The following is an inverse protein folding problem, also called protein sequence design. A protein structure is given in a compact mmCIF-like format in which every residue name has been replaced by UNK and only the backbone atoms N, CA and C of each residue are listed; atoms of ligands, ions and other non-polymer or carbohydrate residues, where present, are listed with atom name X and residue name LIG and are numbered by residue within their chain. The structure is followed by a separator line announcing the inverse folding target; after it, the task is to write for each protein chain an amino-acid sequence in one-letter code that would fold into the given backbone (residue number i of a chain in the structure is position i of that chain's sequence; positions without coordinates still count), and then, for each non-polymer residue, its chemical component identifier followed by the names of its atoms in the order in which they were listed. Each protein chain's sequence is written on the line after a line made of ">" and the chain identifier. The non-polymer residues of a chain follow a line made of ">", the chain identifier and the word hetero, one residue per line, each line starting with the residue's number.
data_IF_777336875609
#
_entry.id   IF_777336875609
#
_cell.length_a   1.000
_cell.length_b   1.000
_cell.length_c   1.000
_cell.angle_alpha   90.00
_cell.angle_beta   90.00
_cell.angle_gamma   90.00
#
_symmetry.space_group_name_H-M   'P 1'
#
loop_
_entity.id
_entity.type
_entity.pdbx_description
1 polymer ?
#
# COMPACT_ATOMS: atom_id res chain seq x y z
N UNK A 1 -17.03 -1.01 12.92
CA UNK A 1 -16.34 0.38 13.15
C UNK A 1 -15.35 0.20 12.65
N UNK A 2 -14.62 1.55 11.46
CA UNK A 2 -13.77 1.75 10.89
C UNK A 2 -13.25 3.43 11.30
N UNK A 3 -11.82 3.33 11.45
CA UNK A 3 -11.25 4.53 12.08
C UNK A 3 -9.98 4.73 10.88
N UNK A 4 -10.57 6.20 10.51
CA UNK A 4 -9.28 6.70 9.39
C UNK A 4 -8.36 7.72 10.34
N UNK A 5 -7.24 7.00 9.96
CA UNK A 5 -6.03 7.43 10.47
C UNK A 5 -4.89 8.36 9.09
N UNK A 6 -3.95 8.75 9.30
CA UNK A 6 -3.25 9.10 8.26
C UNK A 6 -2.36 8.30 8.31
N UNK A 7 -1.16 8.41 7.41
CA UNK A 7 0.06 7.83 7.38
C UNK A 7 1.12 7.49 7.67
N UNK A 8 0.93 7.64 9.18
CA UNK A 8 2.00 7.56 10.10
C UNK A 8 2.52 7.14 10.64
N UNK A 9 4.03 6.44 10.93
CA UNK A 9 4.28 5.56 11.78
C UNK A 9 3.60 5.76 13.72
N UNK A 10 3.29 7.06 13.85
CA UNK A 10 3.20 7.44 15.21
C UNK A 10 1.46 6.93 15.48
N UNK A 11 1.13 6.14 14.09
CA UNK A 11 -0.57 5.49 14.03
C UNK A 11 -1.01 4.46 14.65
N UNK A 12 0.05 3.37 14.61
CA UNK A 12 0.63 2.35 15.58
C UNK A 12 0.33 2.24 17.16
N UNK A 13 0.96 3.04 17.09
CA UNK A 13 0.89 3.31 18.24
C UNK A 13 -0.65 3.44 19.27
N UNK A 14 -0.68 4.47 18.50
CA UNK A 14 -2.13 5.36 18.84
C UNK A 14 -3.62 4.03 18.51
N UNK A 15 -3.43 3.67 17.46
CA UNK A 15 -4.56 2.38 17.57
C UNK A 15 -4.65 1.15 18.80
N UNK A 16 -3.38 0.53 18.97
CA UNK A 16 -2.43 0.21 20.07
C UNK A 16 -3.29 0.27 21.33
N UNK A 17 -3.39 1.80 21.51
CA UNK A 17 -4.11 2.31 22.87
C UNK A 17 -5.23 2.76 22.79
N UNK A 18 -5.69 2.49 21.80
CA UNK A 18 -7.02 2.74 21.01
C UNK A 18 -8.03 1.70 21.89
N UNK A 19 -7.25 0.50 20.78
CA UNK A 19 -7.82 -1.29 21.49
C UNK A 19 -7.45 -1.59 22.73
N UNK A 20 -6.75 -1.53 23.36
CA UNK A 20 -6.58 -1.16 24.83
C UNK A 20 -7.83 -0.41 25.70
N UNK A 21 -8.00 0.58 25.25
CA UNK A 21 -8.99 1.20 25.73
C UNK A 21 -10.47 0.44 25.78
N UNK A 22 -10.72 0.93 24.13
CA UNK A 22 -12.16 0.17 23.82
C UNK A 22 -12.69 -1.34 24.26
N UNK A 23 -11.16 -1.94 25.00
CA UNK A 23 -11.40 -3.79 24.98
C UNK A 23 -11.95 -4.47 25.86
N UNK A 24 -13.34 -3.33 26.50
CA UNK A 24 -14.80 -3.50 27.15
C UNK A 24 -15.68 -3.09 26.24
N UNK A 25 -15.74 -2.39 25.11
CA UNK A 25 -17.06 -1.83 24.87
C UNK A 25 -16.57 -2.24 23.12
N UNK A 26 -15.85 -2.38 22.63
CA UNK A 26 -15.78 -3.30 21.00
C UNK A 26 -16.35 -4.38 20.98
N UNK A 27 -17.55 -4.82 20.26
CA UNK A 27 -17.71 -6.38 19.82
C UNK A 27 -16.80 -7.02 19.39
N UNK A 28 -16.54 -8.65 20.12
CA UNK A 28 -15.27 -9.63 20.34
C UNK A 28 -14.04 -9.01 20.42
N UNK A 29 -13.91 -7.40 21.12
CA UNK A 29 -12.31 -7.45 21.64
C UNK A 29 -11.97 -6.44 20.78
N UNK A 30 -12.52 -5.66 19.75
CA UNK A 30 -11.95 -5.10 18.59
C UNK A 30 -11.67 -6.00 17.16
N UNK A 31 -12.00 -7.28 17.41
CA UNK A 31 -11.27 -8.15 16.35
C UNK A 31 -11.85 -7.62 14.93
N UNK A 32 -12.92 -6.95 14.78
CA UNK A 32 -13.55 -6.28 13.60
C UNK A 32 -13.58 -4.70 13.21
N UNK A 33 -12.39 -4.55 14.25
CA UNK A 33 -12.09 -2.90 13.52
C UNK A 33 -11.31 -2.81 12.88
N UNK A 34 -11.65 -1.87 11.39
CA UNK A 34 -10.54 -1.79 10.82
C UNK A 34 -9.92 -0.61 10.51
N UNK A 35 -8.91 -0.55 10.70
CA UNK A 35 -8.50 1.12 10.60
C UNK A 35 -7.45 1.30 8.82
N UNK A 36 -8.04 2.08 8.29
CA UNK A 36 -7.65 2.54 7.20
C UNK A 36 -6.73 3.88 7.14
N UNK A 37 -5.63 4.27 6.36
CA UNK A 37 -5.26 5.59 6.29
C UNK A 37 -4.93 5.93 4.70
N UNK A 38 -5.83 7.27 4.47
CA UNK A 38 -6.12 7.42 2.42
C UNK A 38 -4.93 7.09 2.09
N UNK A 39 -3.79 7.14 2.39
CA UNK A 39 -2.50 6.73 1.38
C UNK A 39 -3.16 5.34 1.41
N UNK A 40 -3.54 4.39 2.12
CA UNK A 40 -3.81 2.76 1.47
C UNK A 40 -5.22 2.92 1.38
N UNK A 41 -6.47 3.53 0.87
CA UNK A 41 -7.15 3.53 0.22
C UNK A 41 -6.83 3.84 -1.28
N UNK A 42 -5.91 5.11 -1.20
CA UNK A 42 -5.85 5.81 -2.44
C UNK A 42 -5.20 4.29 -3.32
N UNK A 43 -3.87 3.58 -2.67
CA UNK A 43 -3.75 2.67 -3.25
C UNK A 43 -4.45 1.17 -3.45
N UNK A 44 -5.49 1.10 -2.62
CA UNK A 44 -6.43 0.29 -2.91
C UNK A 44 -7.25 0.43 -4.24
N UNK A 45 -7.26 1.63 -4.68
CA UNK A 45 -8.34 1.86 -5.93
C UNK A 45 -7.72 2.38 -6.92
N UNK A 46 -5.97 2.49 -6.65
CA UNK A 46 -4.91 2.32 -8.10
C UNK A 46 -4.92 1.19 -8.17
N UNK A 47 -4.71 -0.11 -7.66
CA UNK A 47 -4.33 -1.34 -7.46
C UNK A 47 -5.57 -1.74 -8.09
N UNK A 48 -6.86 -1.33 -8.06
CA UNK A 48 -7.76 -2.22 -8.48
C UNK A 48 -8.43 -1.41 -9.90
N UNK A 49 -8.23 -0.28 -10.19
CA UNK A 49 -8.25 0.54 -11.38
C UNK A 49 -6.82 -0.20 -12.47
N UNK A 50 -6.07 -0.74 -11.68
CA UNK A 50 -5.06 -1.18 -12.97
C UNK A 50 -4.40 -2.45 -12.98
N UNK A 51 -5.77 -3.60 -12.02
CA UNK A 51 -5.93 -4.56 -12.47
C UNK A 51 -5.55 -5.43 -14.02
N UNK A 52 -6.66 -4.85 -14.77
CA UNK A 52 -6.72 -5.17 -15.81
C UNK A 52 -5.65 -4.62 -17.35
N UNK A 53 -4.67 -3.81 -16.62
CA UNK A 53 -3.70 -3.19 -17.03
C UNK A 53 -2.42 -3.77 -16.70
N UNK A 54 -2.53 -4.56 -15.42
CA UNK A 54 -1.37 -5.04 -14.67
C UNK A 54 -0.19 -6.11 -16.15
N UNK A 55 -0.72 -6.34 -16.97
CA UNK A 55 0.41 -7.22 -17.89
C UNK A 55 1.33 -6.12 -18.96
N UNK A 56 0.52 -5.34 -18.92
CA UNK A 56 1.35 -4.34 -19.92
C UNK A 56 2.60 -3.57 -18.81
N UNK A 57 2.36 -2.45 -17.73
CA UNK A 57 2.98 -2.53 -16.74
C UNK A 57 3.82 -3.59 -16.40
N UNK A 58 3.59 -5.01 -16.17
CA UNK A 58 4.23 -5.79 -16.11
C UNK A 58 5.65 -6.02 -17.57
N UNK A 59 5.46 -5.87 -18.52
CA UNK A 59 6.53 -6.34 -19.31
C UNK A 59 6.83 -4.64 -19.64
N UNK A 60 6.28 -3.58 -19.09
CA UNK A 60 7.07 -2.39 -18.91
C UNK A 60 8.08 -2.51 -18.08
N UNK A 61 7.75 -3.00 -16.68
CA UNK A 61 9.03 -3.07 -15.93
C UNK A 61 9.95 -4.25 -16.14
N UNK A 62 9.02 -5.43 -16.70
CA UNK A 62 10.46 -6.06 -17.02
C UNK A 62 11.68 -5.53 -18.07
N UNK A 63 11.29 -5.22 -18.66
CA UNK A 63 12.07 -3.93 -20.29
C UNK A 63 12.84 -2.61 -18.99
N UNK A 64 12.33 -2.24 -18.85
CA UNK A 64 13.25 -0.90 -17.88
C UNK A 64 14.09 -2.13 -16.52
N UNK A 65 13.91 -3.17 -16.47
CA UNK A 65 14.83 -3.97 -15.38
C UNK A 65 15.61 -4.20 -16.41
N UNK A 66 15.34 -5.04 -17.45
CA UNK A 66 16.81 -5.39 -18.27
C UNK A 66 17.48 -4.45 -18.35
N UNK A 67 17.22 -3.37 -19.03
CA UNK A 67 17.29 -1.83 -19.80
C UNK A 67 18.66 -1.54 -18.86
N UNK A 68 17.98 -1.17 -17.46
CA UNK A 68 19.02 -0.89 -16.36
C UNK A 68 19.92 -2.10 -15.67
N UNK A 69 20.01 -3.17 -16.25
CA UNK A 69 20.67 -4.51 -15.95
C UNK A 69 22.03 -4.45 -16.22
N UNK A 70 22.66 -3.35 -17.10
CA UNK A 70 23.95 -3.08 -17.27
C UNK A 70 24.57 -1.70 -17.56
N UNK A 71 25.39 -0.91 -18.01
CA UNK A 71 25.80 0.52 -17.80
C UNK A 71 25.70 0.13 -19.83
N UNK A 72 26.61 -0.99 -20.35
CA UNK A 72 26.58 -0.78 -21.57
C UNK A 72 24.69 -0.57 -21.98
N UNK A 73 23.63 -1.48 -21.68
CA UNK A 73 22.32 -1.92 -22.53
C UNK A 73 21.82 -0.45 -21.81
N UNK A 74 22.05 0.18 -20.94
CA UNK A 74 21.38 1.47 -20.96
C UNK A 74 21.92 2.70 -21.36
N UNK A 75 23.04 2.50 -21.93
CA UNK A 75 23.80 3.64 -22.81
C UNK A 75 23.64 3.59 -24.33
N UNK A 76 23.46 1.80 -24.72
CA UNK A 76 22.58 1.58 -25.99
C UNK A 76 20.79 2.08 -25.97
N UNK A 77 20.39 2.24 -25.21
CA UNK A 77 19.24 2.73 -24.83
C UNK A 77 18.84 4.12 -24.95
N UNK A 78 20.18 4.57 -24.47
CA UNK A 78 19.99 6.47 -24.42
C UNK A 78 20.48 6.98 -26.34
N UNK A 79 20.87 5.91 -26.83
CA UNK A 79 21.41 6.77 -28.40
C UNK A 79 20.17 6.76 -29.01
#
# INVERSE_FOLDING_TARGET
>A
MTLTVDNASSNNTAVVYLLKRFNKGLLFGGKFLHVRCCAHILNLIVINAFKEHNDCINRIRYDMRFIRSSPARFLKFKK
#
